data_IF_490031911098
#
_entry.id   IF_490031911098
#
_cell.length_a   1.000
_cell.length_b   1.000
_cell.length_c   1.000
_cell.angle_alpha   90.00
_cell.angle_beta   90.00
_cell.angle_gamma   90.00
#
_symmetry.space_group_name_H-M   'P 1'
#
loop_
_entity.id
_entity.type
_entity.pdbx_description
1 polymer ?
#
# COMPACT_ATOMS: atom_id res chain seq x y z
N UNK A 1 -1.72 -45.27 2.52
CA UNK A 1 -1.45 -44.65 1.10
C UNK A 1 -1.75 -42.96 1.45
N UNK A 2 -0.97 -42.10 0.83
CA UNK A 2 -1.13 -40.63 1.03
C UNK A 2 -1.71 -40.21 -0.61
N UNK A 3 -2.43 -39.18 -0.31
CA UNK A 3 -2.77 -38.44 -1.03
C UNK A 3 -1.97 -38.54 -2.36
N UNK A 4 -0.99 -37.92 -2.31
CA UNK A 4 0.20 -37.50 -3.56
C UNK A 4 0.77 -38.98 -3.88
N UNK A 5 0.66 -39.93 -3.09
CA UNK A 5 1.07 -41.52 -3.48
C UNK A 5 0.09 -42.00 -4.62
N UNK A 6 -1.24 -41.53 -5.13
CA UNK A 6 -2.07 -42.19 -5.52
C UNK A 6 -1.80 -41.78 -7.01
N UNK A 7 -2.05 -43.14 -8.15
CA UNK A 7 -1.84 -42.76 -9.36
C UNK A 7 -2.83 -41.82 -10.28
N UNK A 8 -3.30 -41.21 -9.95
CA UNK A 8 -4.81 -40.48 -10.68
C UNK A 8 -5.15 -40.84 -12.05
N UNK A 9 -3.99 -40.76 -12.38
CA UNK A 9 -3.67 -40.78 -14.65
C UNK A 9 -4.41 -42.56 -14.78
N UNK A 10 -4.17 -43.51 -13.42
CA UNK A 10 -4.73 -44.67 -14.02
C UNK A 10 -6.16 -44.78 -13.27
N UNK A 11 -6.50 -44.03 -12.35
CA UNK A 11 -8.09 -44.04 -12.07
C UNK A 11 -9.11 -43.69 -12.73
N UNK A 12 -10.41 -44.00 -12.42
CA UNK A 12 -11.70 -43.53 -13.24
C UNK A 12 -11.68 -42.30 -12.82
N UNK A 13 -12.17 -41.39 -13.58
CA UNK A 13 -12.43 -39.87 -13.70
C UNK A 13 -13.97 -39.48 -14.28
N UNK A 14 -14.87 -38.34 -13.71
CA UNK A 14 -15.59 -37.69 -14.16
C UNK A 14 -16.07 -36.56 -14.29
N UNK A 15 -16.64 -36.26 -15.74
CA UNK A 15 -16.66 -35.11 -16.16
C UNK A 15 -17.88 -33.80 -15.23
N UNK A 16 -17.89 -33.05 -14.21
CA UNK A 16 -18.48 -32.20 -13.85
C UNK A 16 -18.46 -30.50 -14.48
N UNK A 17 -19.48 -30.24 -13.90
CA UNK A 17 -19.36 -28.83 -13.99
C UNK A 17 -19.23 -28.14 -12.93
N UNK A 18 -17.97 -27.20 -13.00
CA UNK A 18 -17.97 -26.21 -11.41
C UNK A 18 -17.85 -25.32 -11.63
N UNK A 19 -18.09 -24.58 -10.34
CA UNK A 19 -18.21 -23.11 -10.77
C UNK A 19 -16.84 -22.30 -9.72
N UNK A 20 -16.37 -21.41 -10.88
CA UNK A 20 -15.02 -21.09 -10.26
C UNK A 20 -14.91 -19.57 -10.54
N UNK A 21 -13.34 -18.63 -10.48
CA UNK A 21 -13.49 -17.39 -10.96
C UNK A 21 -13.20 -18.25 -12.40
N UNK A 22 -12.91 -16.89 -13.49
CA UNK A 22 -11.94 -16.71 -14.49
C UNK A 22 -10.78 -16.53 -14.17
N UNK A 23 -9.97 -17.02 -14.81
CA UNK A 23 -8.51 -16.07 -14.96
C UNK A 23 -8.26 -14.37 -14.40
N UNK A 24 -9.01 -14.10 -14.47
CA UNK A 24 -8.89 -12.43 -13.98
C UNK A 24 -9.79 -12.23 -12.67
N UNK A 25 -9.91 -12.86 -12.14
CA UNK A 25 -10.33 -13.44 -10.56
C UNK A 25 -11.61 -12.66 -10.28
N UNK A 26 -12.42 -12.14 -11.19
CA UNK A 26 -13.99 -11.35 -10.95
C UNK A 26 -14.95 -11.87 -11.55
N UNK A 27 -14.60 -12.54 -13.00
CA UNK A 27 -15.47 -13.12 -13.64
C UNK A 27 -15.93 -14.88 -13.15
N UNK A 28 -17.58 -15.42 -13.16
CA UNK A 28 -17.75 -16.20 -12.93
C UNK A 28 -17.96 -17.18 -13.81
N UNK A 29 -17.18 -18.76 -13.68
CA UNK A 29 -17.66 -19.62 -14.72
C UNK A 29 -17.97 -20.46 -14.14
N UNK A 30 -18.22 -21.58 -15.29
CA UNK A 30 -18.98 -22.97 -15.23
C UNK A 30 -17.89 -23.37 -15.47
N UNK A 31 -16.93 -24.05 -15.63
CA UNK A 31 -16.02 -24.94 -16.06
C UNK A 31 -16.06 -26.59 -15.65
N UNK A 32 -16.22 -27.44 -17.37
CA UNK A 32 -15.95 -28.91 -16.85
C UNK A 32 -14.49 -29.13 -16.68
N UNK A 33 -14.30 -29.77 -14.97
CA UNK A 33 -13.26 -30.45 -14.68
C UNK A 33 -13.55 -31.99 -14.65
N UNK A 34 -12.62 -32.15 -14.56
CA UNK A 34 -12.06 -34.20 -14.45
C UNK A 34 -11.68 -34.44 -13.21
N UNK A 35 -12.38 -34.72 -12.23
CA UNK A 35 -12.52 -34.83 -10.85
C UNK A 35 -12.65 -36.35 -10.72
N UNK A 36 -11.76 -36.51 -9.91
CA UNK A 36 -12.10 -38.09 -9.20
C UNK A 36 -12.77 -38.72 -7.88
N UNK A 37 -13.86 -39.13 -7.41
CA UNK A 37 -14.26 -39.77 -6.79
C UNK A 37 -13.63 -40.09 -5.69
N UNK A 38 -13.98 -39.41 -4.60
CA UNK A 38 -13.17 -39.42 -3.39
C UNK A 38 -13.83 -40.96 -2.67
N UNK A 39 -15.26 -41.13 -2.23
CA UNK A 39 -15.96 -42.48 -1.98
C UNK A 39 -14.89 -43.36 -2.71
N UNK A 40 -14.35 -43.61 -3.81
CA UNK A 40 -13.84 -44.63 -4.67
C UNK A 40 -12.12 -44.79 -3.88
N UNK A 41 -12.06 -43.49 -3.42
CA UNK A 41 -10.46 -43.16 -2.71
C UNK A 41 -10.49 -43.38 -1.34
N UNK A 42 -11.38 -43.39 -0.51
CA UNK A 42 -11.51 -43.39 0.90
C UNK A 42 -12.59 -44.71 1.37
N UNK A 43 -13.44 -44.94 0.43
CA UNK A 43 -14.14 -46.36 0.25
C UNK A 43 -15.30 -45.93 1.43
N UNK A 44 -15.75 -44.22 1.33
CA UNK A 44 -16.53 -44.17 2.20
C UNK A 44 -17.61 -43.68 1.73
N UNK A 45 -19.15 -44.34 2.33
CA UNK A 45 -20.39 -43.77 0.90
C UNK A 45 -20.76 -42.02 1.46
N UNK A 46 -20.32 -41.95 2.97
CA UNK A 46 -20.59 -40.46 2.93
C UNK A 46 -19.89 -39.21 2.05
N UNK A 47 -18.70 -39.65 1.43
CA UNK A 47 -18.10 -39.02 0.45
C UNK A 47 -18.66 -39.20 -1.19
N UNK A 48 -19.73 -39.81 -1.23
CA UNK A 48 -20.40 -39.80 -2.67
C UNK A 48 -20.64 -38.71 -3.84
N UNK A 49 -20.41 -37.57 -2.83
CA UNK A 49 -20.82 -36.34 -3.20
C UNK A 49 -19.41 -35.31 -3.80
N UNK A 50 -18.08 -36.09 -2.86
CA UNK A 50 -16.73 -35.65 -3.25
C UNK A 50 -15.79 -35.92 -3.99
N UNK A 51 -15.10 -34.64 -4.39
CA UNK A 51 -14.36 -35.16 -5.40
C UNK A 51 -13.03 -34.43 -5.12
N UNK A 52 -12.13 -34.73 -5.94
CA UNK A 52 -10.66 -33.94 -6.14
C UNK A 52 -10.36 -33.79 -7.55
N UNK A 53 -9.75 -32.57 -7.78
CA UNK A 53 -9.41 -32.11 -9.35
C UNK A 53 -7.94 -32.46 -8.56
N UNK A 54 -7.16 -32.45 -9.55
CA UNK A 54 -5.61 -32.84 -9.33
C UNK A 54 -5.19 -31.24 -10.62
N UNK A 55 -4.75 -30.55 -9.77
CA UNK A 55 -3.99 -28.98 -10.50
C UNK A 55 -2.42 -29.55 -10.74
N UNK A 56 -2.20 -29.32 -11.78
CA UNK A 56 -0.77 -29.65 -12.12
C UNK A 56 -0.37 -28.07 -11.88
N UNK A 57 0.96 -27.82 -11.21
CA UNK A 57 0.89 -26.44 -11.08
C UNK A 57 3.20 -26.22 -12.27
N UNK A 58 3.10 -25.28 -12.72
CA UNK A 58 4.27 -25.22 -13.34
C UNK A 58 5.49 -25.17 -12.99
N UNK A 59 5.40 -25.33 -11.47
CA UNK A 59 6.46 -25.43 -10.58
C UNK A 59 5.54 -25.79 -8.94
N UNK A 60 6.54 -26.95 -8.67
CA UNK A 60 6.35 -27.62 -7.58
C UNK A 60 5.56 -28.92 -7.74
N UNK A 61 4.97 -29.13 -5.93
CA UNK A 61 3.74 -30.26 -6.41
C UNK A 61 2.49 -30.04 -6.76
N UNK A 62 1.66 -31.06 -7.06
CA UNK A 62 0.62 -30.34 -7.71
C UNK A 62 -0.13 -30.22 -6.67
N UNK A 63 -1.24 -29.91 -6.52
CA UNK A 63 -2.42 -29.21 -5.64
C UNK A 63 -3.93 -30.13 -5.66
N UNK A 64 -4.35 -30.67 -4.66
CA UNK A 64 -5.47 -31.46 -4.77
C UNK A 64 -6.69 -30.48 -3.75
N UNK A 65 -7.40 -30.13 -5.39
CA UNK A 65 -8.65 -29.21 -5.03
C UNK A 65 -9.76 -29.91 -4.71
N UNK A 66 -10.03 -30.14 -3.42
CA UNK A 66 -11.68 -30.85 -3.04
C UNK A 66 -12.75 -29.83 -3.65
N UNK A 67 -13.95 -30.76 -4.31
CA UNK A 67 -14.73 -29.93 -4.86
C UNK A 67 -15.88 -30.96 -4.18
N UNK A 68 -17.27 -30.23 -3.88
CA UNK A 68 -18.38 -30.90 -3.45
C UNK A 68 -19.67 -30.94 -4.74
N UNK A 69 -20.14 -32.13 -5.13
CA UNK A 69 -21.26 -31.35 -5.95
C UNK A 69 -22.76 -31.62 -5.12
N UNK A 70 -23.34 -30.50 -5.85
CA UNK A 70 -24.58 -29.89 -4.70
C UNK A 70 -25.94 -30.34 -5.64
N UNK A 71 -25.74 -31.05 -6.55
CA UNK A 71 -26.66 -31.60 -7.66
C UNK A 71 -26.70 -31.10 -9.01
N UNK A 72 -26.53 -29.48 -8.69
CA UNK A 72 -26.68 -28.47 -10.03
C UNK A 72 -25.47 -28.31 -10.16
N UNK A 73 -24.39 -28.11 -9.48
CA UNK A 73 -23.14 -27.58 -9.89
C UNK A 73 -22.26 -28.28 -8.38
N UNK A 74 -20.83 -28.10 -9.12
CA UNK A 74 -19.82 -28.19 -7.83
C UNK A 74 -19.23 -26.81 -7.11
N UNK A 75 -19.09 -27.23 -6.13
CA UNK A 75 -18.31 -25.49 -5.32
C UNK A 75 -16.87 -26.32 -4.58
N UNK A 76 -16.25 -25.28 -4.85
CA UNK A 76 -14.98 -25.62 -3.94
C UNK A 76 -15.24 -25.72 -2.68
N UNK A 77 -14.72 -26.82 -1.62
CA UNK A 77 -14.61 -27.05 -0.29
C UNK A 77 -13.35 -26.47 0.12
N UNK A 78 -12.29 -26.10 -1.02
CA UNK A 78 -10.47 -25.81 -0.47
C UNK A 78 -9.76 -27.51 -0.60
N UNK A 79 -8.66 -27.05 -0.45
CA UNK A 79 -7.15 -27.77 -1.03
C UNK A 79 -7.18 -29.07 0.06
N UNK A 80 -6.93 -30.38 -0.14
CA UNK A 80 -6.06 -31.18 0.13
C UNK A 80 -4.77 -31.37 0.21
N UNK A 81 -3.97 -31.81 0.92
CA UNK A 81 -2.47 -31.65 1.04
C UNK A 81 -1.91 -32.97 0.57
N UNK A 82 -1.50 -32.97 -0.20
CA UNK A 82 -0.93 -34.61 -1.06
C UNK A 82 -0.49 -35.11 0.04
N UNK A 83 0.59 -34.56 1.61
CA UNK A 83 0.94 -35.54 2.26
C UNK A 83 0.07 -36.48 3.29
N UNK A 84 -1.16 -35.77 2.62
CA UNK A 84 -2.17 -36.32 4.40
C UNK A 84 -2.65 -37.96 4.20
N UNK A 85 -2.73 -38.58 4.65
CA UNK A 85 -3.21 -40.03 4.42
C UNK A 85 -4.72 -39.78 4.35
N UNK A 86 -5.06 -41.41 3.47
CA UNK A 86 -6.89 -41.25 3.41
C UNK A 86 -7.33 -41.32 4.53
N UNK A 87 -7.10 -42.01 5.82
CA UNK A 87 -7.41 -41.47 6.65
C UNK A 87 -7.42 -40.13 7.43
N UNK A 88 -6.68 -39.39 7.44
CA UNK A 88 -6.65 -38.50 7.88
C UNK A 88 -7.75 -37.52 6.98
N UNK A 89 -7.66 -37.28 5.52
CA UNK A 89 -8.54 -37.35 4.92
C UNK A 89 -10.01 -37.28 5.19
N UNK A 90 -10.39 -38.63 5.58
CA UNK A 90 -11.45 -38.58 6.13
C UNK A 90 -12.17 -38.39 7.44
N UNK A 91 -11.01 -38.53 8.37
CA UNK A 91 -11.68 -37.64 9.40
C UNK A 91 -11.77 -36.44 9.67
N UNK A 92 -10.89 -35.36 8.76
CA UNK A 92 -11.13 -34.10 9.06
C UNK A 92 -12.80 -33.60 7.66
N UNK A 93 -12.95 -34.65 7.11
CA UNK A 93 -14.02 -34.14 6.25
C UNK A 93 -15.56 -34.89 7.40
N UNK A 94 -15.21 -35.66 7.83
CA UNK A 94 -16.06 -35.80 9.07
C UNK A 94 -16.36 -34.39 10.11
N UNK A 95 -15.32 -33.98 10.21
CA UNK A 95 -15.40 -32.81 11.27
C UNK A 95 -16.17 -31.24 10.47
N UNK A 96 -16.04 -31.32 9.14
CA UNK A 96 -16.31 -30.27 8.28
C UNK A 96 -17.57 -29.81 8.10
N UNK A 97 -17.90 -28.74 8.61
CA UNK A 97 -19.38 -28.34 8.72
C UNK A 97 -20.18 -27.99 8.07
N UNK A 98 -19.43 -27.48 6.72
CA UNK A 98 -20.07 -26.68 5.52
C UNK A 98 -20.07 -27.61 4.40
N UNK A 99 -20.45 -29.20 4.52
CA UNK A 99 -21.09 -30.03 3.21
C UNK A 99 -22.43 -29.73 3.16
N UNK A 100 -22.75 -30.04 2.23
CA UNK A 100 -24.15 -30.36 1.36
C UNK A 100 -24.84 -28.80 1.30
N UNK A 101 -25.90 -28.79 1.03
CA UNK A 101 -27.08 -27.66 0.44
C UNK A 101 -26.59 -26.57 2.15
N UNK A 102 -27.40 -27.51 2.90
CA UNK A 102 -27.55 -27.02 4.14
C UNK A 102 -26.06 -26.20 4.86
N UNK A 103 -24.94 -27.33 5.07
CA UNK A 103 -23.45 -26.19 5.22
C UNK A 103 -22.79 -25.11 4.17
N UNK A 104 -23.49 -25.13 2.86
CA UNK A 104 -22.97 -24.21 1.95
C UNK A 104 -24.11 -22.81 2.76
N UNK A 105 -25.11 -22.93 2.93
CA UNK A 105 -25.79 -21.57 3.20
C UNK A 105 -25.63 -21.29 4.67
N UNK A 106 -25.30 -22.44 5.82
CA UNK A 106 -24.55 -22.03 7.04
C UNK A 106 -23.17 -21.57 7.02
N UNK A 107 -22.52 -21.72 6.08
CA UNK A 107 -21.00 -21.42 5.75
C UNK A 107 -21.59 -19.40 5.26
N UNK A 108 -22.84 -19.28 4.30
CA UNK A 108 -22.51 -17.90 4.05
C UNK A 108 -23.41 -17.20 5.18
N UNK A 109 -24.05 -17.70 5.75
CA UNK A 109 -25.00 -17.36 6.99
C UNK A 109 -24.05 -16.66 8.15
N UNK A 110 -22.70 -17.57 8.49
CA UNK A 110 -21.35 -17.42 9.02
C UNK A 110 -20.96 -16.65 8.69
N UNK A 111 -20.65 -15.93 7.17
CA UNK A 111 -19.67 -15.21 6.88
C UNK A 111 -20.67 -13.94 6.93
N UNK A 112 -21.59 -13.48 6.56
CA UNK A 112 -22.66 -12.53 6.47
C UNK A 112 -22.26 -11.92 8.43
N UNK A 113 -22.62 -12.55 8.93
CA UNK A 113 -22.64 -12.46 10.63
C UNK A 113 -20.79 -11.78 11.22
N UNK A 114 -19.97 -12.30 10.77
CA UNK A 114 -18.54 -11.94 10.69
C UNK A 114 -18.49 -10.56 10.02
N UNK A 115 -18.91 -10.31 9.21
CA UNK A 115 -19.21 -9.09 7.98
C UNK A 115 -18.31 -9.29 7.22
N UNK A 116 -17.79 -10.66 6.76
CA UNK A 116 -16.53 -11.28 6.10
C UNK A 116 -17.63 -10.85 4.31
N UNK A 117 -16.61 -11.13 3.24
CA UNK A 117 -16.67 -10.81 1.91
C UNK A 117 -17.55 -11.81 1.34
N UNK A 118 -18.59 -11.84 1.05
CA UNK A 118 -19.24 -13.13 0.13
C UNK A 118 -18.96 -12.78 -1.57
N UNK A 119 -18.20 -13.82 -1.97
CA UNK A 119 -18.03 -13.63 -3.35
C UNK A 119 -18.96 -13.83 -4.64
N UNK A 120 -18.67 -13.42 -5.73
CA UNK A 120 -20.23 -13.39 -6.91
C UNK A 120 -19.79 -14.99 -7.35
N UNK A 121 -18.99 -15.51 -6.72
CA UNK A 121 -19.46 -17.63 -7.10
C UNK A 121 -20.42 -17.93 -5.94
N UNK A 122 -20.43 -17.41 -4.79
CA UNK A 122 -21.23 -17.95 -3.55
C UNK A 122 -22.64 -16.96 -4.03
N UNK A 123 -22.92 -16.17 -4.80
CA UNK A 123 -24.04 -15.62 -5.04
C UNK A 123 -24.47 -16.41 -6.43
N UNK A 124 -23.87 -16.90 -7.00
CA UNK A 124 -24.15 -17.51 -8.29
C UNK A 124 -24.67 -18.98 -7.74
N UNK A 125 -23.99 -19.63 -6.91
CA UNK A 125 -24.36 -20.68 -6.23
C UNK A 125 -26.07 -20.57 -5.90
N UNK A 126 -26.38 -19.54 -4.50
CA UNK A 126 -27.11 -19.45 -4.25
C UNK A 126 -28.33 -19.34 -5.32
N UNK A 127 -28.60 -18.20 -6.54
CA UNK A 127 -29.58 -18.93 -7.67
C UNK A 127 -29.56 -20.07 -8.54
N UNK A 128 -28.27 -20.70 -8.29
CA UNK A 128 -28.67 -22.03 -8.95
C UNK A 128 -28.94 -23.13 -8.40
N UNK A 129 -29.32 -23.34 -7.33
CA UNK A 129 -30.59 -23.85 -6.11
C UNK A 129 -31.18 -23.36 -5.90
N UNK A 130 -31.80 -22.42 -6.60
CA UNK A 130 -33.14 -21.82 -6.51
C UNK A 130 -33.31 -20.66 -5.54
N UNK A 131 -32.47 -20.23 -4.62
CA UNK A 131 -32.52 -19.06 -3.77
C UNK A 131 -32.22 -18.07 -4.13
N UNK A 132 -32.97 -17.46 -4.99
CA UNK A 132 -33.09 -16.18 -5.99
C UNK A 132 -32.76 -14.81 -4.82
N UNK A 133 -33.83 -15.03 -3.94
CA UNK A 133 -33.98 -13.79 -3.19
C UNK A 133 -32.69 -14.08 -1.51
N UNK A 134 -32.05 -14.76 -1.77
CA UNK A 134 -31.02 -15.11 -0.99
C UNK A 134 -29.38 -14.82 -1.74
N UNK A 135 -29.62 -14.65 -3.09
CA UNK A 135 -28.61 -14.24 -4.21
C UNK A 135 -28.82 -12.73 -3.95
N UNK A 136 -30.17 -12.45 -4.21
CA UNK A 136 -30.01 -10.79 -4.26
C UNK A 136 -29.99 -10.29 -2.87
N UNK A 137 -30.15 -10.53 -1.93
CA UNK A 137 -29.83 -9.95 -0.94
C UNK A 137 -28.38 -9.92 -0.77
N UNK A 138 -27.31 -11.53 -0.96
CA UNK A 138 -25.84 -11.33 -1.05
C UNK A 138 -25.25 -10.43 -2.11
N UNK A 139 -25.95 -10.30 -3.10
CA UNK A 139 -25.77 -8.90 -4.39
C UNK A 139 -25.56 -7.33 -3.37
N UNK A 140 -26.84 -7.02 -3.12
CA UNK A 140 -26.92 -5.75 -2.42
C UNK A 140 -25.74 -5.52 -1.23
N UNK A 141 -25.75 -6.75 -0.09
CA UNK A 141 -24.64 -7.28 0.95
C UNK A 141 -23.09 -6.29 0.26
N UNK A 142 -23.05 -7.20 -0.61
CA UNK A 142 -21.73 -6.81 -1.31
C UNK A 142 -21.63 -5.87 -1.83
N UNK A 143 -22.40 -4.94 -2.40
CA UNK A 143 -22.31 -3.92 -3.36
C UNK A 143 -22.37 -2.72 -1.91
N UNK A 144 -22.49 -3.03 -0.83
CA UNK A 144 -22.22 -1.85 0.70
C UNK A 144 -21.08 -2.31 0.88
N UNK A 145 -21.08 -3.30 1.21
CA UNK A 145 -19.41 -3.33 1.58
C UNK A 145 -18.33 -2.89 0.86
N UNK A 146 -18.50 -2.90 -0.44
CA UNK A 146 -17.20 -2.21 -1.82
C UNK A 146 -17.68 -0.85 -1.56
N UNK A 147 -19.24 -0.22 -1.28
CA UNK A 147 -19.20 1.22 -1.16
C UNK A 147 -18.29 2.10 0.42
N UNK A 148 -18.51 0.91 1.35
CA UNK A 148 -17.67 1.42 2.64
C UNK A 148 -16.49 1.30 2.20
N UNK A 149 -15.85 0.36 1.62
CA UNK A 149 -14.58 0.57 1.33
C UNK A 149 -13.80 1.34 0.82
N UNK A 150 -14.59 2.01 -0.53
CA UNK A 150 -14.30 2.99 -1.17
C UNK A 150 -14.09 4.17 -0.22
N UNK A 151 -15.06 4.50 -0.10
CA UNK A 151 -15.61 5.33 1.09
C UNK A 151 -14.51 5.75 2.21
N UNK A 152 -14.01 4.35 2.82
CA UNK A 152 -13.25 4.69 3.94
C UNK A 152 -11.17 5.11 3.02
N UNK A 153 -11.32 4.44 2.10
CA UNK A 153 -10.31 4.70 1.23
C UNK A 153 -9.75 5.88 0.98
N UNK A 154 -11.40 6.54 0.30
CA UNK A 154 -11.42 8.41 -0.18
C UNK A 154 -10.95 8.84 1.33
N UNK A 155 -11.87 9.06 2.29
CA UNK A 155 -11.14 9.32 3.68
C UNK A 155 -9.94 9.74 4.25
N UNK A 156 -9.44 8.85 3.89
CA UNK A 156 -7.94 8.12 4.25
C UNK A 156 -6.96 9.02 3.14
N UNK A 157 -6.81 8.99 1.85
CA UNK A 157 -6.43 9.82 1.12
C UNK A 157 -6.70 11.41 1.19
N UNK A 158 -8.13 11.58 1.32
CA UNK A 158 -8.18 12.83 1.68
C UNK A 158 -7.66 13.63 3.35
N UNK A 159 -7.61 12.82 4.26
CA UNK A 159 -7.03 13.13 5.32
C UNK A 159 -5.37 13.15 5.38
N UNK A 160 -4.52 12.47 4.42
CA UNK A 160 -3.13 12.13 4.49
C UNK A 160 -3.11 13.55 3.44
N UNK A 161 -3.88 13.50 2.40
CA UNK A 161 -3.53 14.83 1.23
C UNK A 161 -3.74 15.90 2.39
N UNK A 162 -4.72 16.21 3.15
CA UNK A 162 -4.82 17.53 4.19
C UNK A 162 -3.88 17.98 4.99
N UNK A 163 -3.52 16.27 6.24
CA UNK A 163 -1.87 16.41 6.63
C UNK A 163 -0.47 17.05 6.04
N UNK A 164 -0.26 15.86 4.50
CA UNK A 164 0.51 17.02 3.49
C UNK A 164 0.53 18.30 3.14
N UNK A 165 -0.19 18.89 2.91
CA UNK A 165 -0.45 20.22 3.02
C UNK A 165 -0.14 20.94 4.27
N UNK A 166 -1.00 20.68 5.38
CA UNK A 166 -0.48 21.46 6.61
C UNK A 166 0.97 21.42 6.68
N UNK A 167 1.70 20.70 6.87
CA UNK A 167 3.00 19.84 6.87
C UNK A 167 3.96 21.19 6.03
N UNK A 168 3.48 21.33 4.75
CA UNK A 168 4.04 22.09 3.61
C UNK A 168 4.12 23.80 3.98
N UNK A 169 2.93 23.96 4.27
CA UNK A 169 2.18 25.25 4.59
C UNK A 169 3.20 25.74 5.67
N UNK A 170 3.16 24.79 6.65
CA UNK A 170 3.77 24.88 7.73
C UNK A 170 5.60 25.29 7.66
N UNK A 171 6.30 24.34 6.77
CA UNK A 171 7.71 24.42 6.49
C UNK A 171 7.86 25.75 5.72
N UNK A 172 6.82 26.23 4.66
CA UNK A 172 7.16 27.16 3.95
C UNK A 172 6.94 28.36 4.73
N UNK A 173 5.86 28.10 6.18
CA UNK A 173 6.09 29.58 6.85
C UNK A 173 7.37 29.68 7.85
N UNK A 174 7.66 28.50 8.28
CA UNK A 174 9.18 28.71 8.74
C UNK A 174 10.52 29.29 8.53
N UNK A 175 10.29 28.86 6.90
CA UNK A 175 11.01 29.14 6.24
C UNK A 175 11.08 30.90 5.60
N UNK A 176 9.96 31.46 5.40
CA UNK A 176 9.81 32.48 5.46
C UNK A 176 10.05 33.32 6.27
N UNK A 177 9.75 32.67 7.55
CA UNK A 177 9.60 33.77 8.55
C UNK A 177 11.57 33.84 8.97
N UNK A 178 12.45 32.50 8.71
CA UNK A 178 13.72 32.43 8.93
C UNK A 178 14.13 33.56 8.22
N UNK A 179 13.74 33.65 7.16
CA UNK A 179 14.23 34.83 5.57
C UNK A 179 14.03 36.27 5.94
N UNK A 180 13.20 36.05 6.43
CA UNK A 180 12.43 37.81 7.33
C UNK A 180 13.09 38.42 8.21
N UNK A 181 13.49 37.30 9.55
CA UNK A 181 14.44 37.71 10.48
C UNK A 181 15.94 38.30 9.91
N UNK A 182 16.28 36.98 8.91
CA UNK A 182 17.83 37.03 9.02
C UNK A 182 17.70 39.03 8.20
N UNK A 183 16.73 39.19 7.20
CA UNK A 183 16.73 40.37 6.45
C UNK A 183 16.50 41.37 7.62
N UNK A 184 15.69 41.29 8.61
CA UNK A 184 15.57 42.08 9.61
C UNK A 184 17.39 42.66 10.07
N UNK A 185 17.61 41.39 10.57
CA UNK A 185 19.27 41.58 11.27
C UNK A 185 20.18 42.13 9.92
N UNK A 186 20.10 41.71 8.73
CA UNK A 186 20.98 42.44 7.99
C UNK A 186 20.77 43.83 7.80
N UNK A 187 19.11 44.43 7.85
CA UNK A 187 19.17 45.68 7.71
C UNK A 187 19.21 46.97 8.86
N UNK A 188 18.67 45.83 10.09
CA UNK A 188 19.57 46.74 11.52
C UNK A 188 21.57 46.44 11.78
N UNK A 189 21.77 45.80 10.90
CA UNK A 189 23.45 45.86 11.60
C UNK A 189 23.79 44.91 13.07
N UNK A 190 22.67 43.82 12.93
CA UNK A 190 22.84 42.62 13.91
C UNK A 190 23.17 41.45 13.63
N UNK A 191 24.66 41.05 14.39
CA UNK A 191 24.92 39.82 14.11
C UNK A 191 23.78 38.45 14.42
N UNK A 192 23.93 37.41 13.63
CA UNK A 192 22.95 36.47 13.60
C UNK A 192 23.87 35.07 13.20
N UNK A 193 23.33 34.07 13.90
CA UNK A 193 24.14 32.88 12.92
C UNK A 193 23.55 32.12 11.92
N UNK A 194 24.32 31.80 10.97
CA UNK A 194 24.18 31.17 9.82
C UNK A 194 23.63 29.68 9.94
N UNK A 195 22.21 29.64 10.13
CA UNK A 195 21.59 28.21 10.59
C UNK A 195 20.96 27.79 9.41
N UNK A 196 20.60 26.72 9.34
CA UNK A 196 19.89 25.45 8.59
C UNK A 196 18.49 25.99 8.26
N UNK A 197 18.14 25.86 6.81
CA UNK A 197 16.64 26.24 7.07
C UNK A 197 16.25 25.44 5.98
N UNK A 198 15.22 24.19 6.18
CA UNK A 198 14.91 23.36 4.89
C UNK A 198 16.11 22.70 3.95
N UNK A 199 17.45 22.31 5.20
CA UNK A 199 18.37 21.74 4.10
C UNK A 199 19.54 23.07 3.31
N UNK A 200 18.97 24.03 3.87
CA UNK A 200 19.90 24.76 3.22
C UNK A 200 20.35 25.93 4.49
N UNK A 201 21.70 26.71 4.04
CA UNK A 201 21.95 27.38 4.99
C UNK A 201 20.99 28.71 4.40
N UNK A 202 20.29 29.39 5.73
CA UNK A 202 19.76 31.04 5.68
C UNK A 202 20.27 31.83 4.65
N UNK A 203 21.54 32.21 4.37
CA UNK A 203 22.28 32.66 3.52
C UNK A 203 22.37 31.99 2.25
N UNK A 204 22.14 31.23 1.95
CA UNK A 204 22.17 30.57 0.32
C UNK A 204 20.53 31.10 0.15
N UNK A 205 19.18 30.89 1.24
CA UNK A 205 18.35 31.24 0.81
C UNK A 205 17.60 32.38 0.62
N UNK A 206 18.47 33.34 0.90
CA UNK A 206 18.46 34.97 1.10
C UNK A 206 19.28 35.21 -0.60
N UNK A 207 20.53 34.83 -0.97
CA UNK A 207 20.88 34.93 -1.95
C UNK A 207 20.02 34.56 -3.25
N UNK A 208 19.45 32.91 -3.02
CA UNK A 208 18.10 32.92 -3.79
C UNK A 208 16.98 33.60 -3.98
N UNK A 209 16.91 34.23 -2.95
CA UNK A 209 15.34 35.18 -2.91
C UNK A 209 15.89 36.54 -3.49
N UNK A 210 16.98 37.17 -3.72
CA UNK A 210 17.66 38.18 -4.47
C UNK A 210 18.06 38.19 -5.31
N UNK A 211 18.02 37.17 -5.89
CA UNK A 211 18.85 36.45 -7.64
C UNK A 211 20.10 36.66 -7.45
N UNK A 212 20.87 36.54 -6.39
CA UNK A 212 22.47 36.47 -6.35
C UNK A 212 23.08 35.18 -6.90
N UNK A 213 23.11 34.96 -8.24
CA UNK A 213 23.95 34.14 -8.41
C UNK A 213 25.54 33.66 -8.13
N UNK A 214 25.63 32.29 -7.45
CA UNK A 214 26.64 32.18 -6.26
C UNK A 214 27.29 31.28 -6.89
N UNK A 215 28.60 30.73 -7.36
CA UNK A 215 28.98 29.81 -7.92
C UNK A 215 28.46 28.37 -6.66
N UNK A 216 28.60 27.26 -7.26
CA UNK A 216 28.13 25.81 -6.60
C UNK A 216 29.32 25.57 -5.43
N UNK A 217 30.27 25.88 -5.76
CA UNK A 217 32.12 26.04 -4.88
C UNK A 217 31.38 26.57 -3.38
N UNK A 218 30.58 27.71 -3.89
CA UNK A 218 30.52 29.31 -2.76
C UNK A 218 29.31 28.98 -2.22
N UNK A 219 28.42 27.74 -2.91
CA UNK A 219 27.21 27.34 -2.20
C UNK A 219 27.34 26.54 -0.68
N UNK A 220 28.10 25.40 -1.40
CA UNK A 220 29.07 24.95 -0.50
C UNK A 220 29.59 24.86 0.63
N UNK A 221 30.65 26.28 0.48
CA UNK A 221 31.52 26.53 1.30
C UNK A 221 30.32 27.11 2.63
N UNK A 222 29.21 27.83 2.25
CA UNK A 222 28.23 28.66 3.03
C UNK A 222 27.47 27.44 3.82
N UNK A 223 26.85 26.26 3.02
CA UNK A 223 26.55 25.62 3.99
C UNK A 223 27.23 24.64 4.59
N UNK A 224 28.62 24.86 4.88
CA UNK A 224 29.77 23.71 5.47
C UNK A 224 30.92 24.50 6.39
N UNK A 225 30.90 25.60 6.09
CA UNK A 225 31.94 26.51 6.70
C UNK A 225 31.63 27.90 7.62
N UNK A 226 30.39 28.72 6.72
CA UNK A 226 30.23 29.63 7.47
C UNK A 226 29.30 29.46 8.38
N UNK A 227 29.91 30.28 9.79
CA UNK A 227 29.12 30.20 11.15
C UNK A 227 28.54 31.53 11.18
N UNK A 228 28.70 32.83 11.30
CA UNK A 228 27.88 33.45 11.28
C UNK A 228 28.45 34.89 10.52
N UNK A 229 27.20 35.55 10.54
CA UNK A 229 27.45 37.07 9.81
C UNK A 229 27.51 37.91 11.19
N UNK A 230 28.14 38.75 10.97
CA UNK A 230 29.05 39.86 11.90
C UNK A 230 29.20 41.41 11.63
N UNK A 231 28.45 42.83 12.03
CA UNK A 231 28.69 43.97 12.06
C UNK A 231 30.31 44.37 12.77
N UNK A 232 30.97 45.00 11.97
CA UNK A 232 31.81 45.61 12.82
C UNK A 232 32.01 47.41 12.24
N UNK A 233 31.63 47.80 12.87
CA UNK A 233 31.90 49.57 12.92
C UNK A 233 31.05 49.55 11.66
N UNK A 234 29.77 49.08 11.60
CA UNK A 234 28.95 49.64 10.16
C UNK A 234 29.29 48.73 8.83
N UNK A 235 30.26 47.63 9.31
CA UNK A 235 30.87 47.42 7.86
C UNK A 235 30.10 45.48 8.07
N UNK A 236 29.58 44.79 7.01
CA UNK A 236 28.76 43.65 7.16
C UNK A 236 30.53 42.24 7.11
N UNK A 237 30.47 41.58 7.56
CA UNK A 237 31.32 40.24 7.72
C UNK A 237 30.87 39.39 8.15
N UNK A 238 31.88 38.18 8.36
CA UNK A 238 31.48 36.69 8.75
C UNK A 238 32.24 36.30 9.35
N UNK A 239 32.19 35.26 10.19
CA UNK A 239 33.09 34.34 10.52
C UNK A 239 32.61 33.12 9.97
N UNK A 240 33.83 31.97 10.18
CA UNK A 240 33.41 30.69 9.82
C UNK A 240 34.39 29.72 9.86
N UNK A 241 34.07 28.49 10.34
CA UNK A 241 34.85 27.16 11.01
C UNK A 241 36.07 26.84 9.76
N UNK A 242 36.88 26.97 10.24
CA UNK A 242 38.30 26.75 9.76
C UNK A 242 39.44 26.99 11.02
N UNK A 243 40.31 26.23 10.37
CA UNK A 243 41.81 25.81 10.91
C UNK A 243 42.59 27.01 10.47
N UNK A 244 42.80 26.90 9.12
CA UNK A 244 43.62 28.33 8.64
C UNK A 244 43.36 29.48 7.41
N UNK A 245 43.33 30.15 7.15
CA UNK A 245 43.13 31.09 5.72
C UNK A 245 42.77 30.52 4.81
N UNK A 246 43.30 29.35 4.26
CA UNK A 246 42.92 28.58 2.48
C UNK A 246 41.55 27.86 3.35
N UNK A 247 41.09 27.49 4.03
CA UNK A 247 39.52 27.19 4.75
C UNK A 247 38.62 28.12 4.20
N UNK A 248 39.02 29.84 4.22
CA UNK A 248 38.03 30.96 3.98
C UNK A 248 38.31 30.81 2.85
N UNK A 249 36.40 31.72 2.18
CA UNK A 249 36.22 31.50 0.57
C UNK A 249 37.07 32.72 0.22
N UNK A 250 37.68 32.93 -0.93
CA UNK A 250 38.13 34.25 -1.28
C UNK A 250 37.05 35.16 -2.08
N UNK A 251 35.56 35.35 -2.14
CA UNK A 251 34.80 35.76 -3.10
C UNK A 251 33.68 35.51 -2.23
N UNK A 252 33.30 35.13 -1.07
CA UNK A 252 32.38 35.36 -0.72
C UNK A 252 31.60 36.61 0.19
N UNK A 253 33.00 36.84 0.41
CA UNK A 253 32.86 38.45 0.64
C UNK A 253 32.03 39.45 -0.09
N UNK A 254 32.37 39.25 -1.43
CA UNK A 254 32.10 40.48 -2.27
C UNK A 254 29.87 39.63 -2.50
N UNK A 255 29.82 38.96 -2.45
CA UNK A 255 28.10 38.01 -2.44
C UNK A 255 27.55 39.04 -1.47
N UNK A 256 28.36 38.63 0.04
CA UNK A 256 28.11 39.12 1.48
C UNK A 256 27.27 41.06 0.90
N UNK A 257 28.19 41.46 0.39
CA UNK A 257 28.17 42.89 0.32
C UNK A 257 26.96 43.15 -0.58
N UNK A 258 26.74 42.52 -1.96
CA UNK A 258 26.03 42.43 -2.80
C UNK A 258 24.83 42.25 -2.32
N UNK A 259 24.61 41.00 -1.42
CA UNK A 259 23.39 40.98 -0.41
C UNK A 259 22.77 41.78 0.64
N UNK A 260 23.61 42.38 1.27
CA UNK A 260 23.68 43.52 2.20
C UNK A 260 22.72 44.81 1.48
N UNK A 261 23.42 44.98 0.38
CA UNK A 261 22.93 45.99 -0.67
C UNK A 261 21.69 45.87 -1.12
N UNK A 262 20.95 44.75 -1.34
CA UNK A 262 20.10 44.38 -1.89
C UNK A 262 18.65 44.82 -0.88
N UNK A 263 18.81 43.78 0.15
CA UNK A 263 18.21 43.70 1.33
C UNK A 263 18.07 45.37 1.72
N UNK A 264 18.92 46.01 2.08
CA UNK A 264 19.07 47.35 1.96
C UNK A 264 18.16 48.21 1.11
N UNK A 265 18.07 47.62 0.08
CA UNK A 265 17.04 49.01 -1.35
C UNK A 265 16.14 47.84 -1.00
N UNK A 266 15.67 46.89 -0.77
CA UNK A 266 13.95 46.45 -0.93
C UNK A 266 13.63 46.97 0.33
N UNK A 267 14.23 46.94 1.68
CA UNK A 267 13.57 47.49 3.51
C UNK A 267 13.70 48.61 3.00
N UNK A 268 14.09 49.84 2.52
CA UNK A 268 14.34 51.12 2.47
C UNK A 268 13.38 51.90 1.24
N UNK A 269 13.29 51.31 0.69
CA UNK A 269 11.59 51.71 0.05
C UNK A 269 10.31 51.69 0.45
N UNK A 270 10.28 53.10 0.33
CA UNK A 270 8.42 53.37 1.04
C UNK A 270 7.46 52.21 0.51
N UNK A 271 7.03 51.60 1.41
CA UNK A 271 5.85 50.27 1.11
C UNK A 271 4.58 51.21 0.10
N UNK A 272 4.93 50.34 -1.48
CA UNK A 272 3.60 50.58 -2.23
C UNK A 272 2.81 49.71 -2.28
#
# INVERSE_FOLDING_TARGET
MRIGEMAFAAMESVRKKCIAFAKDGNTVVKPYKTLYSLENITHNEEHKNLYIELVKREYGDPVYQLWEDLGVICISQGWIQGYWSIEEVSAKIAKFPYLNVNGFYKRLEESESKRYYINKVDIEVCALLGNIDLAKHFAEYREKQIADKEAKRQAEKEERQKKEREEEEQRITEIEKAIQDAEYKIFHQEDFENTEVDRKSIINRLMEKYGINIPLRTKGWINSKLAMIVFNGGEISYRFYGKTQRDNSTVFRDYLVRLETAINEELALPFN
#
